data_IF_659314223011
#
_entry.id   IF_659314223011
#
_cell.length_a   1.000
_cell.length_b   1.000
_cell.length_c   1.000
_cell.angle_alpha   90.00
_cell.angle_beta   90.00
_cell.angle_gamma   90.00
#
_symmetry.space_group_name_H-M   'P 1'
#
loop_
_entity.id
_entity.type
_entity.pdbx_description
1 polymer ?
#
# COMPACT_ATOMS: atom_id res chain seq x y z
N UNK A 1 -6.83 65.56 -10.22
CA UNK A 1 -6.74 64.55 -9.52
C UNK A 1 -7.57 63.78 -9.35
N UNK A 2 -7.33 62.66 -10.28
CA UNK A 2 -6.89 61.57 -10.91
C UNK A 2 -7.31 60.09 -11.06
N UNK A 3 -7.86 59.86 -12.10
CA UNK A 3 -8.35 58.27 -11.65
C UNK A 3 -7.59 57.14 -12.30
N UNK A 4 -8.41 55.67 -12.17
CA UNK A 4 -7.39 54.73 -12.41
C UNK A 4 -6.43 54.40 -11.12
N UNK A 5 -6.13 52.81 -11.14
CA UNK A 5 -6.44 51.38 -11.94
C UNK A 5 -6.60 50.40 -10.95
N UNK A 6 -7.63 49.33 -11.01
CA UNK A 6 -7.53 48.37 -10.34
C UNK A 6 -6.49 47.48 -11.12
N UNK A 7 -5.12 46.91 -10.31
CA UNK A 7 -4.88 45.51 -10.28
C UNK A 7 -5.14 44.13 -9.48
N UNK A 8 -5.12 43.62 -9.39
CA UNK A 8 -4.74 42.74 -10.15
C UNK A 8 -3.34 41.59 -9.93
N UNK A 9 -4.02 40.50 -9.29
CA UNK A 9 -3.48 39.10 -9.45
C UNK A 9 -1.76 39.06 -8.01
N UNK A 10 -2.53 38.55 -7.33
CA UNK A 10 -2.07 36.97 -6.65
C UNK A 10 -2.47 36.42 -6.42
N UNK A 11 -2.86 35.16 -7.39
CA UNK A 11 -3.14 33.82 -7.90
C UNK A 11 -3.14 33.07 -6.41
N UNK A 12 -4.60 32.49 -5.86
CA UNK A 12 -4.18 31.39 -4.77
C UNK A 12 -3.65 30.08 -5.31
N UNK A 13 -2.24 30.34 -4.39
CA UNK A 13 -2.41 28.88 -4.56
C UNK A 13 -3.90 28.06 -4.13
N UNK A 14 -4.51 27.75 -4.73
CA UNK A 14 -4.86 26.28 -4.66
C UNK A 14 -4.45 25.35 -4.11
N UNK A 15 -4.19 25.08 -2.89
CA UNK A 15 -4.34 23.98 -2.04
C UNK A 15 -5.39 23.09 -2.93
N UNK A 16 -4.68 22.29 -3.72
CA UNK A 16 -5.68 21.43 -4.09
C UNK A 16 -5.59 20.33 -2.81
N UNK A 17 -6.76 20.77 -2.56
CA UNK A 17 -7.37 19.20 -1.05
C UNK A 17 -6.47 17.77 -1.59
N UNK A 18 -5.38 18.00 -1.17
CA UNK A 18 -4.54 16.63 -1.50
C UNK A 18 -5.32 15.70 -0.67
N UNK A 19 -5.93 14.50 -1.27
CA UNK A 19 -6.72 13.38 -0.84
C UNK A 19 -6.16 12.47 -0.06
N UNK A 20 -5.00 12.76 0.92
CA UNK A 20 -3.94 11.83 1.66
C UNK A 20 -5.45 10.84 2.16
N UNK A 21 -4.64 9.43 1.52
CA UNK A 21 -5.81 8.21 1.76
C UNK A 21 -5.11 6.98 2.37
N UNK A 22 -5.47 6.42 3.32
CA UNK A 22 -4.46 5.43 3.91
C UNK A 22 -5.43 3.83 3.60
N UNK A 23 -4.71 3.14 2.75
CA UNK A 23 -4.86 1.31 2.84
C UNK A 23 -4.03 0.66 3.78
N UNK A 24 -4.83 0.55 4.70
CA UNK A 24 -4.46 -0.18 5.78
C UNK A 24 -4.56 -1.41 5.82
N UNK A 25 -3.12 -2.41 6.05
CA UNK A 25 -2.83 -4.09 5.91
C UNK A 25 -3.06 -4.41 8.05
N UNK A 26 -3.91 -4.87 8.74
CA UNK A 26 -3.41 -5.49 9.78
C UNK A 26 -3.18 -6.63 9.66
N UNK A 27 -2.57 -7.30 10.71
CA UNK A 27 -2.27 -8.62 11.26
C UNK A 27 -3.43 -8.93 12.10
N UNK A 28 -3.80 -10.22 12.13
CA UNK A 28 -4.98 -10.34 12.78
C UNK A 28 -4.80 -10.45 14.48
N UNK A 29 -3.74 -10.21 14.86
CA UNK A 29 -3.60 -9.71 16.37
C UNK A 29 -3.57 -8.59 16.44
N UNK A 30 -3.60 -7.39 15.58
CA UNK A 30 -3.19 -6.28 15.49
C UNK A 30 -1.77 -5.82 16.00
N UNK A 31 -0.87 -6.77 16.34
CA UNK A 31 0.58 -6.51 16.81
C UNK A 31 1.40 -6.10 15.60
N UNK A 32 1.09 -6.19 14.16
CA UNK A 32 1.50 -5.84 12.90
C UNK A 32 0.74 -5.30 11.69
N UNK A 33 1.17 -3.76 11.67
CA UNK A 33 0.57 -2.79 10.47
C UNK A 33 1.12 -2.76 9.20
N UNK A 34 0.86 -2.68 8.09
CA UNK A 34 1.18 -2.07 6.83
C UNK A 34 0.43 -1.12 6.52
N UNK A 35 0.76 0.04 6.51
CA UNK A 35 0.23 1.09 5.62
C UNK A 35 0.91 1.69 4.24
N UNK A 36 -0.26 2.36 3.46
CA UNK A 36 0.41 2.38 2.17
C UNK A 36 -0.97 4.04 2.22
N UNK A 37 0.17 5.14 2.40
CA UNK A 37 -0.27 5.98 2.41
C UNK A 37 -0.19 6.71 0.87
N UNK A 38 -1.31 7.18 0.25
CA UNK A 38 -1.43 7.14 -1.09
C UNK A 38 -1.94 9.02 -1.30
N UNK A 39 -1.04 9.47 -1.98
CA UNK A 39 -1.44 10.76 -2.24
C UNK A 39 -1.06 11.35 -3.46
N UNK A 40 -2.07 11.93 -4.39
CA UNK A 40 -3.05 11.48 -5.58
C UNK A 40 -1.63 12.84 -6.31
N UNK A 41 -0.93 12.94 -7.30
CA UNK A 41 -0.17 13.75 -8.36
C UNK A 41 -0.67 14.36 -9.12
N UNK A 42 -1.48 13.53 -10.07
CA UNK A 42 -1.68 13.43 -10.87
C UNK A 42 -2.86 12.31 -11.34
N UNK A 43 -4.09 12.55 -12.72
CA UNK A 43 -4.64 11.18 -13.07
C UNK A 43 -4.11 9.86 -12.88
N UNK A 44 -2.93 10.08 -13.07
CA UNK A 44 -2.03 8.57 -13.46
C UNK A 44 -1.07 8.11 -12.53
N UNK A 45 -0.40 9.13 -11.24
CA UNK A 45 0.28 8.82 -10.55
C UNK A 45 -0.71 9.24 -9.44
N UNK A 46 0.28 8.12 -8.57
CA UNK A 46 0.32 8.22 -6.99
C UNK A 46 1.76 8.70 -5.94
N UNK A 47 1.90 9.41 -5.35
CA UNK A 47 2.60 9.24 -4.39
C UNK A 47 2.54 8.40 -3.32
N UNK A 48 3.47 7.68 -3.27
CA UNK A 48 2.88 6.42 -2.22
C UNK A 48 4.40 6.86 -0.96
N UNK A 49 3.77 6.59 0.46
CA UNK A 49 4.20 6.22 1.07
C UNK A 49 4.12 5.18 2.50
N UNK A 50 5.00 3.79 2.26
CA UNK A 50 4.94 2.71 2.61
C UNK A 50 5.27 2.88 4.42
N UNK A 51 4.64 3.02 5.10
CA UNK A 51 5.28 2.67 6.79
C UNK A 51 4.66 1.10 7.17
N UNK A 52 5.30 0.57 8.12
CA UNK A 52 5.27 -0.46 8.84
C UNK A 52 5.61 -0.36 10.53
N UNK A 53 4.62 -0.79 10.73
CA UNK A 53 4.87 -1.72 12.25
C UNK A 53 4.53 -3.03 12.32
N UNK A 54 5.39 -3.44 13.25
CA UNK A 54 5.35 -5.05 13.46
C UNK A 54 6.27 -4.89 14.64
N UNK A 55 6.98 -6.24 14.80
CA UNK A 55 7.91 -6.56 15.49
C UNK A 55 9.23 -7.13 14.93
N UNK A 56 10.77 -6.79 14.95
CA UNK A 56 11.65 -7.69 14.45
C UNK A 56 11.86 -9.15 15.36
N UNK A 57 12.37 -10.15 14.46
CA UNK A 57 12.17 -11.23 15.25
C UNK A 57 13.97 -11.19 15.26
N UNK A 58 14.52 -11.01 16.14
CA UNK A 58 16.09 -11.31 16.67
C UNK A 58 16.18 -12.46 17.85
N UNK A 59 16.57 -13.34 17.21
CA UNK A 59 17.22 -14.73 17.97
C UNK A 59 16.20 -14.70 19.32
N UNK A 60 14.72 -15.19 18.54
CA UNK A 60 13.94 -15.84 19.99
C UNK A 60 13.32 -14.35 20.21
N UNK A 61 13.52 -13.21 20.44
CA UNK A 61 12.68 -12.07 21.01
C UNK A 61 12.31 -11.19 19.89
N UNK A 62 10.96 -10.92 19.61
CA UNK A 62 10.41 -9.83 18.93
C UNK A 62 10.73 -8.56 19.67
N UNK A 63 10.91 -7.70 18.94
CA UNK A 63 11.65 -6.17 19.49
C UNK A 63 10.56 -5.24 18.46
N UNK A 64 9.83 -4.33 19.21
CA UNK A 64 9.16 -3.36 18.50
C UNK A 64 9.54 -2.54 17.03
N UNK A 65 9.15 -3.00 15.93
CA UNK A 65 9.80 -2.49 14.88
C UNK A 65 8.78 -1.11 14.35
N UNK A 66 9.35 0.25 13.95
CA UNK A 66 8.82 0.79 13.21
C UNK A 66 9.66 1.91 12.21
N UNK A 67 8.68 1.34 10.66
CA UNK A 67 9.10 2.24 9.86
C UNK A 67 8.46 2.01 8.44
N UNK A 68 9.04 3.69 8.03
CA UNK A 68 8.71 4.37 6.88
C UNK A 68 9.71 4.60 5.62
N UNK A 69 8.88 4.47 4.62
CA UNK A 69 9.93 4.49 3.44
C UNK A 69 9.19 5.41 2.32
N UNK A 70 9.34 6.36 2.71
CA UNK A 70 9.01 7.38 1.10
C UNK A 70 9.22 7.68 -0.02
N UNK A 71 8.88 8.19 -0.99
CA UNK A 71 9.12 8.45 -2.01
C UNK A 71 9.06 7.64 -3.47
N UNK A 72 8.19 6.68 -3.15
CA UNK A 72 7.65 5.44 -4.11
C UNK A 72 6.67 6.29 -5.20
N UNK A 73 6.77 6.14 -6.17
CA UNK A 73 5.81 6.83 -7.48
C UNK A 73 4.66 5.58 -7.91
N UNK A 74 3.58 5.03 -7.72
CA UNK A 74 2.63 4.18 -8.04
C UNK A 74 1.77 4.76 -9.20
N UNK A 75 2.10 3.81 -10.32
CA UNK A 75 0.77 4.47 -11.55
C UNK A 75 -0.74 3.89 -11.14
N UNK A 76 -1.50 4.62 -11.52
CA UNK A 76 -2.96 4.71 -11.42
C UNK A 76 -3.08 3.40 -11.84
N UNK A 77 -2.80 2.31 -12.81
CA UNK A 77 -2.82 1.63 -13.42
C UNK A 77 -2.29 0.23 -12.47
N UNK A 78 -0.58 0.39 -11.99
CA UNK A 78 -0.68 -0.48 -11.05
C UNK A 78 -1.38 -0.72 -9.76
N UNK A 79 -1.81 0.82 -9.20
CA UNK A 79 -2.54 0.14 -8.12
C UNK A 79 -3.94 -0.38 -8.20
N UNK A 80 -4.92 -0.35 -9.62
CA UNK A 80 -5.71 -0.86 -10.17
C UNK A 80 -5.82 -2.08 -9.86
N UNK A 81 -4.60 -2.43 -10.48
CA UNK A 81 -4.36 -4.55 -11.04
C UNK A 81 -4.24 -4.88 -9.88
N UNK A 82 -3.45 -3.97 -8.87
CA UNK A 82 -3.21 -4.74 -7.52
C UNK A 82 -4.81 -5.02 -6.84
N UNK A 83 -5.62 -3.79 -6.94
CA UNK A 83 -6.41 -4.17 -5.88
C UNK A 83 -7.83 -5.44 -6.76
N UNK A 84 -7.58 -5.44 -8.07
CA UNK A 84 -8.48 -6.11 -8.88
C UNK A 84 -7.77 -7.62 -8.35
N UNK A 85 -6.49 -8.32 -8.11
CA UNK A 85 -5.83 -8.93 -8.30
C UNK A 85 -6.25 -9.70 -7.24
N UNK A 86 -6.27 -8.35 -6.13
CA UNK A 86 -6.53 -9.07 -4.40
C UNK A 86 -8.43 -9.43 -4.68
N UNK A 87 -9.29 -8.81 -5.22
CA UNK A 87 -10.56 -8.95 -5.22
C UNK A 87 -10.43 -10.24 -5.69
N UNK A 88 -9.90 -10.50 -6.91
CA UNK A 88 -9.86 -12.07 -7.97
C UNK A 88 -9.81 -12.92 -6.96
N UNK A 89 -8.53 -13.09 -6.40
CA UNK A 89 -7.74 -14.28 -5.16
C UNK A 89 -8.77 -14.01 -4.15
N UNK A 90 -9.19 -13.12 -3.55
CA UNK A 90 -10.11 -13.46 -2.35
C UNK A 90 -11.96 -14.15 -2.50
N UNK A 91 -11.56 -14.08 -3.96
CA UNK A 91 -13.52 -14.34 -4.28
C UNK A 91 -13.01 -16.13 -4.28
N UNK A 92 -11.96 -16.80 -4.02
CA UNK A 92 -11.67 -18.04 -3.79
C UNK A 92 -12.04 -18.99 -2.48
N UNK A 93 -13.08 -19.80 -2.57
CA UNK A 93 -13.22 -20.61 -1.11
C UNK A 93 -11.72 -20.71 -0.17
N UNK A 94 -11.92 -20.27 1.27
CA UNK A 94 -10.96 -19.94 2.01
C UNK A 94 -10.08 -21.37 1.85
N UNK A 95 -10.35 -22.56 1.68
CA UNK A 95 -9.67 -23.74 1.62
C UNK A 95 -8.30 -23.91 0.34
N UNK A 96 -8.89 -23.27 -0.61
CA UNK A 96 -8.13 -23.13 -1.99
C UNK A 96 -6.95 -21.77 -1.66
N UNK A 97 -7.94 -20.58 -0.97
CA UNK A 97 -7.19 -19.41 -0.88
C UNK A 97 -5.80 -19.33 -0.04
N UNK A 98 -5.81 -20.37 1.56
CA UNK A 98 -4.61 -20.60 2.02
C UNK A 98 -3.68 -21.75 1.10
N UNK A 99 -3.60 -22.22 0.73
CA UNK A 99 -2.57 -22.55 0.17
C UNK A 99 -1.90 -22.02 -1.45
N UNK A 100 -2.77 -21.11 -1.83
CA UNK A 100 -2.72 -20.32 -3.00
C UNK A 100 -1.71 -18.85 -3.13
N UNK A 101 -1.07 -18.95 -3.98
CA UNK A 101 0.05 -18.01 -3.93
C UNK A 101 -0.27 -16.48 -4.68
N UNK A 102 -0.16 -15.79 -4.53
CA UNK A 102 -0.86 -13.95 -5.68
C UNK A 102 0.80 -13.85 -5.41
N UNK A 103 1.78 -13.36 -6.55
CA UNK A 103 2.47 -12.27 -6.53
C UNK A 103 1.67 -10.80 -7.27
N UNK A 104 1.76 -10.18 -6.89
CA UNK A 104 1.84 -8.60 -7.32
C UNK A 104 2.90 -7.81 -7.28
N UNK A 105 3.87 -7.96 -8.18
CA UNK A 105 4.71 -7.06 -8.56
C UNK A 105 4.38 -5.73 -9.77
N UNK A 106 3.99 -4.57 -8.76
CA UNK A 106 4.57 -3.23 -9.21
C UNK A 106 5.57 -2.85 -9.48
N UNK A 107 6.19 -2.56 -10.81
CA UNK A 107 6.76 -1.42 -11.62
C UNK A 107 6.18 -0.47 -11.40
N UNK A 108 7.01 0.64 -10.13
CA UNK A 108 7.07 1.86 -10.05
C UNK A 108 7.64 2.92 -11.31
N UNK A 109 6.49 4.27 -11.08
CA UNK A 109 7.28 5.13 -12.05
C UNK A 109 8.75 5.26 -12.29
N UNK A 110 9.38 5.09 -11.86
CA UNK A 110 11.08 5.71 -11.23
C UNK A 110 11.47 3.77 -11.90
N UNK A 111 12.61 3.86 -13.48
CA UNK A 111 12.78 2.78 -13.33
C UNK A 111 14.01 1.98 -12.17
N UNK A 112 14.14 0.79 -11.62
CA UNK A 112 14.57 0.10 -11.19
C UNK A 112 14.22 -0.12 -9.87
N UNK A 113 12.95 0.82 -9.48
CA UNK A 113 11.86 0.57 -8.18
C UNK A 113 11.06 -0.35 -8.37
N UNK A 114 10.50 -1.49 -7.34
CA UNK A 114 9.93 -2.08 -7.26
C UNK A 114 9.07 -2.05 -6.00
N UNK A 115 7.51 -2.40 -5.70
CA UNK A 115 6.94 -2.46 -4.58
C UNK A 115 6.26 -3.99 -5.20
N UNK A 116 6.77 -4.73 -4.45
CA UNK A 116 6.25 -6.59 -4.77
C UNK A 116 5.09 -6.65 -3.74
N UNK A 117 3.95 -7.00 -3.23
CA UNK A 117 3.39 -7.64 -2.58
C UNK A 117 3.14 -9.33 -2.82
N UNK A 118 3.21 -10.03 -2.04
CA UNK A 118 2.70 -11.92 -2.28
C UNK A 118 1.99 -11.70 -0.63
N UNK A 119 1.01 -12.44 -1.50
CA UNK A 119 -0.29 -13.51 -0.62
C UNK A 119 -0.26 -14.85 -0.43
N UNK A 120 -0.52 -15.19 0.56
CA UNK A 120 -0.59 -16.98 0.27
C UNK A 120 0.69 -17.32 1.07
N UNK A 121 1.60 -18.74 0.87
CA UNK A 121 2.62 -19.32 2.12
C UNK A 121 4.50 -18.88 1.87
N UNK A 122 4.70 -19.03 2.58
CA UNK A 122 5.96 -17.88 2.36
C UNK A 122 6.81 -19.18 3.45
N UNK A 123 7.79 -19.96 2.88
CA UNK A 123 8.40 -20.92 3.05
C UNK A 123 8.76 -20.48 4.87
N UNK A 124 9.24 -19.60 5.35
CA UNK A 124 9.90 -19.43 6.54
C UNK A 124 8.76 -18.59 7.46
N UNK A 125 7.57 -18.83 7.31
CA UNK A 125 6.33 -18.04 8.15
C UNK A 125 5.93 -19.25 8.72
N UNK A 126 5.67 -19.74 10.09
CA UNK A 126 4.34 -20.34 10.84
C UNK A 126 3.14 -19.52 10.63
N UNK A 127 2.39 -19.91 9.52
CA UNK A 127 0.70 -19.36 9.55
C UNK A 127 0.21 -20.41 10.42
N UNK A 128 -1.10 -19.89 10.89
CA UNK A 128 -1.61 -21.14 11.74
C UNK A 128 -2.81 -21.45 10.58
N UNK A 129 -3.05 -22.65 10.48
CA UNK A 129 -4.23 -22.69 9.61
C UNK A 129 -5.40 -21.83 9.17
N UNK A 130 -5.72 -21.83 8.07
CA UNK A 130 -6.66 -20.83 7.67
C UNK A 130 -5.88 -19.49 7.36
N UNK A 131 -5.25 -18.68 7.67
CA UNK A 131 -4.73 -17.73 7.58
C UNK A 131 -3.50 -17.60 6.68
N UNK A 132 -3.63 -16.73 5.22
CA UNK A 132 -2.62 -16.41 4.42
C UNK A 132 -1.57 -15.66 5.14
N UNK A 133 -0.56 -15.65 4.48
CA UNK A 133 0.66 -14.83 4.70
C UNK A 133 0.78 -13.51 3.93
N UNK A 134 1.06 -12.19 4.17
CA UNK A 134 1.34 -11.09 3.37
C UNK A 134 3.32 -11.30 3.50
N UNK A 135 3.49 -11.04 2.12
CA UNK A 135 4.76 -10.67 2.36
C UNK A 135 4.51 -9.82 1.62
N UNK A 136 5.72 -7.94 1.75
CA UNK A 136 6.00 -7.28 0.94
C UNK A 136 7.36 -6.95 1.02
N UNK A 137 7.52 -7.35 -0.10
CA UNK A 137 9.04 -6.45 -0.51
C UNK A 137 9.17 -5.36 -1.16
N UNK A 138 10.57 -4.50 -0.79
CA UNK A 138 10.34 -3.52 -2.08
C UNK A 138 11.74 -3.01 -2.38
N UNK A 139 11.98 -2.28 -3.40
CA UNK A 139 13.49 -1.88 -3.64
C UNK A 139 13.30 -0.31 -4.21
N UNK A 140 13.98 0.63 -4.05
CA UNK A 140 14.29 2.23 -4.28
C UNK A 140 15.81 2.22 -3.75
N UNK A 141 15.88 2.04 -5.33
CA UNK A 141 17.66 2.44 -5.18
C UNK A 141 18.81 1.43 -4.42
N UNK A 142 19.24 1.69 -3.75
CA UNK A 142 19.95 0.79 -2.53
C UNK A 142 19.02 -0.13 -2.05
N UNK A 143 18.34 1.12 -1.55
CA UNK A 143 17.29 0.68 -0.32
C UNK A 143 16.44 -1.09 -0.41
N UNK A 144 16.21 -1.61 -0.10
CA UNK A 144 15.43 -2.88 0.36
C UNK A 144 15.14 -3.31 1.25
N UNK A 145 14.18 -4.01 1.36
CA UNK A 145 13.16 -4.68 2.43
C UNK A 145 12.71 -5.44 2.23
N UNK A 146 11.79 -6.35 3.27
CA UNK A 146 10.89 -7.45 3.38
C UNK A 146 10.22 -7.46 4.65
N UNK A 147 9.06 -7.23 4.42
CA UNK A 147 8.38 -7.06 5.97
C UNK A 147 7.09 -8.74 5.63
N UNK A 148 7.11 -9.42 6.86
CA UNK A 148 5.78 -10.49 6.44
C UNK A 148 4.78 -10.35 7.68
N UNK A 149 3.54 -10.40 7.70
CA UNK A 149 2.84 -10.17 8.84
C UNK A 149 1.28 -11.88 8.32
N UNK A 150 0.81 -12.04 9.10
CA UNK A 150 -0.50 -13.08 9.01
C UNK A 150 -1.42 -12.33 9.18
N UNK A 151 -2.32 -12.46 8.39
CA UNK A 151 -3.58 -12.10 8.22
C UNK A 151 -4.85 -13.02 8.02
N UNK A 152 -6.18 -12.56 8.26
CA UNK A 152 -7.06 -13.65 7.77
C UNK A 152 -7.82 -12.79 6.58
N UNK A 153 -8.79 -13.73 5.22
CA UNK A 153 -8.91 -12.94 4.91
C UNK A 153 -10.07 -11.53 4.59
N UNK A 154 -10.67 -11.18 5.90
CA UNK A 154 -11.50 -10.11 6.29
C UNK A 154 -10.48 -8.98 6.59
N UNK A 155 -9.33 -9.37 6.91
CA UNK A 155 -7.77 -7.84 6.83
C UNK A 155 -7.64 -7.51 5.86
N UNK A 156 -7.86 -8.64 4.03
CA UNK A 156 -7.23 -8.72 3.50
C UNK A 156 -8.17 -8.08 2.53
N UNK A 157 -9.92 -8.01 2.81
CA UNK A 157 -10.96 -7.32 2.51
C UNK A 157 -10.55 -6.12 2.52
N UNK A 158 -10.79 -5.32 3.66
CA UNK A 158 -10.50 -4.20 4.53
C UNK A 158 -9.45 -3.38 3.89
N UNK A 159 -8.27 -4.35 3.65
CA UNK A 159 -7.08 -3.50 2.75
C UNK A 159 -7.73 -3.25 1.21
N UNK A 160 -8.24 -3.92 0.83
CA UNK A 160 -8.81 -3.96 -0.81
C UNK A 160 -9.58 -2.91 -1.07
N UNK A 161 -10.74 -2.34 -0.16
CA UNK A 161 -11.37 -1.64 0.08
C UNK A 161 -10.72 -0.22 0.15
N UNK A 162 -9.94 -0.04 1.76
CA UNK A 162 -9.24 0.85 1.28
C UNK A 162 -8.63 1.30 0.16
N UNK A 163 -7.80 0.43 -0.82
CA UNK A 163 -7.16 0.54 -2.40
C UNK A 163 -8.46 1.38 -3.19
N UNK A 164 -9.71 0.52 -3.00
CA UNK A 164 -10.83 0.80 -3.67
C UNK A 164 -11.60 2.26 -3.59
N UNK A 165 -11.39 3.11 -2.41
CA UNK A 165 -11.26 4.20 -2.31
C UNK A 165 -10.71 5.44 -2.59
N UNK A 166 -9.64 4.82 -2.86
CA UNK A 166 -8.30 5.66 -2.96
C UNK A 166 -8.73 5.76 -5.00
N UNK A 167 -9.12 4.54 -5.45
CA UNK A 167 -9.20 4.73 -6.82
C UNK A 167 -10.56 5.11 -7.51
N UNK A 168 -11.40 5.22 -6.47
CA UNK A 168 -12.80 6.33 -7.01
C UNK A 168 -12.24 7.35 -6.73
N UNK A 169 -11.27 8.20 -5.85
CA UNK A 169 -11.61 9.60 -6.08
C UNK A 169 -10.77 9.97 -6.88
N UNK A 170 -10.26 9.88 -7.83
CA UNK A 170 -9.78 10.12 -9.08
C UNK A 170 -10.81 9.91 -9.74
N UNK A 171 -12.30 9.20 -9.70
CA UNK A 171 -13.22 9.54 -10.78
C UNK A 171 -14.59 10.90 -10.45
N UNK A 172 -14.09 10.98 -9.22
CA UNK A 172 -15.12 12.44 -8.69
C UNK A 172 -14.24 13.17 -9.31
#
# INVERSE_FOLDING_TARGET
>A
MGGGVSLGGYRGWVEQERCDLDAVLRSNRGVSELTLRLVQRSASEWGCTLSLVGEHWDVGQGRPFTGTVDGFILTTTALDALHRHLLSWLSSPLDALVPSRLDAVLELAAPGQTLCFRFGPVDHVLAAVGKPVVGIRFSMGELAGSFHLVCDPSCLALFADGLAHALQTIRA
#
